data_IF_025910152245
#
_entry.id   IF_025910152245
#
_cell.length_a   1.000
_cell.length_b   1.000
_cell.length_c   1.000
_cell.angle_alpha   90.00
_cell.angle_beta   90.00
_cell.angle_gamma   90.00
#
_symmetry.space_group_name_H-M   'P 1'
#
loop_
_entity.id
_entity.type
_entity.pdbx_description
1 polymer ?
#
# COMPACT_ATOMS: atom_id res chain seq x y z
N UNK A 1 -25.82 10.72 13.32
CA UNK A 1 -25.34 9.67 12.80
C UNK A 1 -24.04 9.58 12.12
N UNK A 2 -23.27 8.16 12.55
CA UNK A 2 -22.24 8.04 12.28
C UNK A 2 -22.02 8.11 11.24
N UNK A 3 -20.57 9.12 11.34
CA UNK A 3 -19.97 9.36 9.78
C UNK A 3 -19.34 8.28 8.86
N UNK A 4 -20.07 7.53 7.96
CA UNK A 4 -19.16 6.51 7.21
C UNK A 4 -17.79 7.28 6.41
N UNK A 5 -17.09 6.65 7.35
CA UNK A 5 -15.91 7.35 7.01
C UNK A 5 -15.35 6.51 5.67
N UNK A 6 -15.59 7.11 4.80
CA UNK A 6 -14.90 6.73 3.51
C UNK A 6 -13.37 6.68 3.42
N UNK A 7 -12.99 5.71 4.09
CA UNK A 7 -11.77 5.38 4.08
C UNK A 7 -10.83 4.83 2.44
N UNK A 8 -10.36 5.68 2.02
CA UNK A 8 -9.24 5.35 0.76
C UNK A 8 -9.86 6.39 -0.31
N UNK A 9 -10.89 6.82 -0.37
CA UNK A 9 -11.10 7.96 -1.55
C UNK A 9 -10.95 9.46 -1.44
N UNK A 10 -9.95 9.90 -1.96
CA UNK A 10 -9.60 11.17 -2.07
C UNK A 10 -9.41 11.93 -3.38
N UNK A 11 -8.85 13.60 -3.46
CA UNK A 11 -8.69 13.86 -4.95
C UNK A 11 -7.64 13.24 -5.50
N UNK A 12 -6.46 12.22 -5.05
CA UNK A 12 -5.62 11.49 -5.40
C UNK A 12 -6.69 10.29 -5.82
N UNK A 13 -7.24 9.55 -5.82
CA UNK A 13 -7.64 8.71 -6.30
C UNK A 13 -7.68 8.01 -7.93
N UNK A 14 -7.93 8.96 -8.36
CA UNK A 14 -8.14 8.87 -10.20
C UNK A 14 -6.46 8.85 -10.11
N UNK A 15 -5.36 9.73 -10.08
CA UNK A 15 -3.87 9.30 -10.27
C UNK A 15 -3.43 8.24 -10.11
N UNK A 16 -3.29 7.83 -8.72
CA UNK A 16 -3.32 6.72 -8.39
C UNK A 16 -3.77 5.33 -8.82
N UNK A 17 -5.42 5.20 -9.30
CA UNK A 17 -5.44 4.22 -9.99
C UNK A 17 -5.19 3.73 -11.37
N UNK A 18 -4.98 5.39 -12.08
CA UNK A 18 -4.17 5.39 -13.67
C UNK A 18 -2.74 5.02 -13.31
N UNK A 19 -2.17 5.11 -12.14
CA UNK A 19 -0.54 5.03 -11.61
C UNK A 19 -0.64 3.05 -11.52
N UNK A 20 -1.30 2.56 -10.90
CA UNK A 20 -1.90 1.07 -10.93
C UNK A 20 -2.15 0.70 -11.65
N UNK A 21 -3.04 1.13 -12.74
CA UNK A 21 -3.40 0.58 -14.15
C UNK A 21 -2.11 0.34 -14.87
N UNK A 22 -1.32 1.82 -14.97
CA UNK A 22 0.12 1.37 -15.72
C UNK A 22 0.92 -0.06 -14.89
N UNK A 23 1.62 0.02 -14.18
CA UNK A 23 2.34 -0.67 -12.88
C UNK A 23 1.38 -2.06 -13.32
N UNK A 24 0.35 -2.20 -12.99
CA UNK A 24 -0.16 -3.45 -13.40
C UNK A 24 0.17 -3.86 -14.54
N UNK A 25 -0.31 -3.20 -15.75
CA UNK A 25 -0.58 -3.82 -17.30
C UNK A 25 1.02 -3.87 -17.69
N UNK A 26 2.39 -2.90 -17.31
CA UNK A 26 3.17 -3.30 -17.72
C UNK A 26 3.81 -4.82 -17.12
N UNK A 27 3.44 -4.98 -15.87
CA UNK A 27 3.92 -6.64 -14.78
C UNK A 27 2.95 -7.84 -16.15
N UNK A 28 1.90 -7.86 -16.22
CA UNK A 28 1.23 -8.42 -16.70
C UNK A 28 1.75 -8.95 -18.17
N UNK A 29 2.34 -7.56 -19.22
CA UNK A 29 2.70 -7.99 -20.30
C UNK A 29 4.15 -8.79 -20.19
N UNK A 30 4.65 -8.50 -19.10
CA UNK A 30 6.34 -8.73 -19.01
C UNK A 30 5.98 -10.76 -18.56
N UNK A 31 4.99 -10.75 -17.94
CA UNK A 31 5.19 -12.08 -16.85
C UNK A 31 4.47 -12.95 -18.48
N UNK A 32 3.07 -12.28 -19.13
CA UNK A 32 3.00 -13.09 -19.81
C UNK A 32 3.61 -13.41 -21.13
N UNK A 33 5.01 -12.54 -21.39
CA UNK A 33 5.89 -12.89 -22.39
C UNK A 33 6.61 -14.08 -21.84
N UNK A 34 6.84 -13.90 -20.36
CA UNK A 34 7.91 -15.22 -19.93
C UNK A 34 7.44 -16.61 -19.91
N UNK A 35 5.97 -16.59 -19.40
CA UNK A 35 5.16 -17.73 -19.63
C UNK A 35 5.16 -18.44 -20.96
N UNK A 36 4.69 -17.38 -22.10
CA UNK A 36 4.71 -17.58 -23.75
C UNK A 36 6.13 -18.29 -23.97
N UNK A 37 7.25 -17.77 -23.66
CA UNK A 37 8.63 -18.03 -23.89
C UNK A 37 8.77 -19.98 -23.33
N UNK A 38 8.72 -20.09 -22.26
CA UNK A 38 9.01 -21.07 -21.04
C UNK A 38 8.33 -21.74 -21.74
N UNK A 39 6.69 -21.82 -22.46
CA UNK A 39 5.63 -22.53 -23.31
C UNK A 39 6.03 -23.22 -24.35
N UNK A 40 6.94 -22.29 -25.29
CA UNK A 40 7.26 -22.75 -26.43
C UNK A 40 8.57 -23.84 -26.27
N UNK A 41 9.63 -22.80 -25.17
CA UNK A 41 10.56 -23.99 -25.15
C UNK A 41 10.93 -25.39 -24.79
N UNK A 42 9.14 -25.93 -24.60
CA UNK A 42 8.65 -26.99 -24.24
C UNK A 42 8.72 -27.29 -22.32
N UNK A 43 9.14 -26.19 -21.77
CA UNK A 43 9.12 -26.04 -20.19
C UNK A 43 7.78 -26.05 -19.33
N UNK A 44 7.85 -26.44 -18.21
CA UNK A 44 6.18 -27.04 -17.79
C UNK A 44 6.17 -25.58 -16.90
N UNK A 45 7.32 -25.08 -15.93
CA UNK A 45 7.12 -23.90 -15.42
C UNK A 45 7.87 -22.90 -15.87
N UNK A 46 7.08 -21.65 -16.04
CA UNK A 46 6.19 -21.30 -14.96
C UNK A 46 4.63 -21.89 -15.29
N UNK A 47 3.67 -22.06 -14.51
CA UNK A 47 2.04 -22.20 -14.84
C UNK A 47 1.71 -21.09 -15.87
N UNK A 48 0.38 -21.72 -16.52
CA UNK A 48 0.05 -20.68 -17.57
C UNK A 48 -0.84 -19.55 -17.04
N UNK A 49 -0.84 -19.91 -15.48
CA UNK A 49 -1.79 -19.13 -14.35
C UNK A 49 -1.10 -18.08 -13.98
N UNK A 50 -1.53 -16.77 -14.30
CA UNK A 50 -1.12 -15.59 -13.19
C UNK A 50 -1.72 -15.41 -11.58
N UNK A 51 -1.06 -15.57 -10.83
CA UNK A 51 -1.61 -15.30 -9.14
C UNK A 51 -1.96 -13.81 -8.91
N UNK A 52 -3.08 -13.33 -8.60
CA UNK A 52 -3.47 -11.91 -7.71
C UNK A 52 -3.69 -12.14 -6.71
N UNK A 53 -3.12 -11.18 -5.46
CA UNK A 53 -3.48 -10.95 -4.20
C UNK A 53 -3.80 -9.60 -4.08
N UNK A 54 -4.62 -9.41 -3.77
CA UNK A 54 -5.00 -7.94 -3.52
C UNK A 54 -5.59 -8.19 -1.70
N UNK A 55 -4.88 -7.83 -0.88
CA UNK A 55 -4.83 -7.64 0.36
C UNK A 55 -6.13 -6.85 1.15
N UNK A 56 -5.94 -5.84 0.25
CA UNK A 56 -7.04 -4.73 0.79
C UNK A 56 -8.11 -4.35 -0.64
N UNK A 57 -8.84 -5.48 -0.92
CA UNK A 57 -9.55 -5.37 -2.14
C UNK A 57 -10.55 -4.11 -2.20
N UNK A 58 -11.18 -4.06 -0.93
CA UNK A 58 -12.49 -2.53 -0.48
C UNK A 58 -13.55 -3.32 -1.20
N UNK A 59 -14.21 -2.44 -1.75
CA UNK A 59 -15.50 -2.09 -2.84
C UNK A 59 -15.67 -3.11 -3.97
N UNK A 60 -14.47 -2.76 -4.18
CA UNK A 60 -14.15 -3.12 -5.65
C UNK A 60 -14.27 -1.86 -6.82
N UNK A 61 -15.13 -1.04 -6.42
CA UNK A 61 -15.66 0.47 -7.03
C UNK A 61 -15.71 1.37 -6.15
N UNK A 62 -15.11 2.92 -5.74
CA UNK A 62 -15.40 4.23 -5.36
C UNK A 62 -17.19 4.14 -5.40
N UNK A 63 -17.27 4.02 -4.14
CA UNK A 63 -18.95 4.40 -3.82
C UNK A 63 -19.35 5.76 -4.27
N UNK A 64 -18.57 6.97 -4.27
CA UNK A 64 -18.94 8.11 -4.65
C UNK A 64 -18.78 8.43 -6.39
N UNK A 65 -17.93 7.83 -6.84
CA UNK A 65 -17.78 7.89 -8.18
C UNK A 65 -18.26 6.90 -9.35
N UNK A 66 -18.33 5.89 -8.95
CA UNK A 66 -18.75 4.67 -9.47
C UNK A 66 -16.94 4.45 -10.23
N UNK A 67 -16.10 4.67 -10.00
CA UNK A 67 -14.45 4.51 -10.43
C UNK A 67 -14.05 2.91 -9.87
N UNK A 68 -13.43 2.50 -10.91
CA UNK A 68 -12.93 1.24 -10.27
C UNK A 68 -11.60 1.21 -9.19
N UNK A 69 -11.68 0.44 -8.37
CA UNK A 69 -10.96 0.22 -7.55
C UNK A 69 -9.83 -1.15 -7.92
N UNK A 70 -9.06 -1.64 -7.28
CA UNK A 70 -7.74 -2.19 -7.84
C UNK A 70 -8.27 -3.88 -8.01
N UNK A 71 -9.17 -4.39 -7.30
CA UNK A 71 -9.62 -5.63 -8.27
C UNK A 71 -10.05 -5.79 -9.55
N UNK A 72 -10.64 -5.03 -9.87
CA UNK A 72 -11.37 -4.04 -11.11
C UNK A 72 -10.34 -3.60 -12.56
N UNK A 73 -9.57 -3.09 -12.15
CA UNK A 73 -8.35 -2.44 -12.37
C UNK A 73 -8.00 -3.61 -12.98
N UNK A 74 -7.33 -4.49 -12.21
CA UNK A 74 -6.74 -5.38 -12.27
C UNK A 74 -7.05 -6.29 -13.58
N UNK A 75 -8.44 -6.81 -13.24
CA UNK A 75 -9.43 -7.85 -14.12
C UNK A 75 -9.45 -7.14 -15.16
N UNK A 76 -9.96 -6.42 -15.25
CA UNK A 76 -9.99 -5.55 -16.64
C UNK A 76 -8.40 -5.73 -17.56
N UNK A 77 -7.60 -5.14 -16.82
CA UNK A 77 -5.95 -5.11 -17.43
C UNK A 77 -5.98 -6.94 -17.97
N UNK A 78 -5.92 -7.71 -17.06
CA UNK A 78 -5.78 -9.19 -17.11
C UNK A 78 -6.39 -9.80 -18.39
N UNK A 79 -7.92 -9.28 -18.46
CA UNK A 79 -8.79 -9.84 -19.62
C UNK A 79 -8.26 -9.05 -20.91
N UNK A 80 -8.08 -7.58 -20.99
CA UNK A 80 -7.57 -7.10 -22.24
C UNK A 80 -6.33 -7.52 -23.09
N UNK A 81 -5.81 -7.95 -22.07
CA UNK A 81 -4.33 -8.59 -22.16
C UNK A 81 -4.22 -10.39 -22.07
N UNK A 82 -5.60 -10.88 -22.36
CA UNK A 82 -5.89 -12.20 -22.27
C UNK A 82 -5.18 -12.93 -21.45
N UNK A 83 -4.29 -12.46 -20.41
CA UNK A 83 -3.71 -13.49 -18.96
C UNK A 83 -4.75 -13.95 -18.19
N UNK A 84 -5.13 -15.54 -18.51
CA UNK A 84 -5.35 -16.22 -17.53
C UNK A 84 -4.88 -15.98 -15.91
N UNK A 85 -5.96 -15.61 -15.43
CA UNK A 85 -5.92 -15.21 -13.84
C UNK A 85 -6.04 -16.29 -12.76
N UNK A 86 -5.79 -16.18 -11.61
CA UNK A 86 -6.39 -16.50 -10.11
C UNK A 86 -6.33 -15.59 -9.59
N UNK A 87 -7.48 -14.94 -8.95
CA UNK A 87 -8.00 -13.89 -7.78
C UNK A 87 -8.06 -13.73 -6.65
N UNK A 88 -7.30 -13.59 -5.25
CA UNK A 88 -7.98 -13.71 -4.26
C UNK A 88 -7.64 -12.16 -3.75
N UNK A 89 -9.22 -11.92 -3.16
CA UNK A 89 -9.34 -10.54 -2.88
C UNK A 89 -10.09 -10.68 -1.06
N UNK A 90 -9.44 -10.20 -0.35
CA UNK A 90 -9.42 -9.86 1.28
C UNK A 90 -9.82 -8.92 1.09
N UNK A 91 -11.14 -8.55 2.06
CA UNK A 91 -11.55 -7.63 2.63
C UNK A 91 -12.38 -7.91 4.10
N UNK A 92 -12.23 -6.95 4.60
CA UNK A 92 -12.43 -7.25 6.25
C UNK A 92 -14.03 -6.91 6.35
N UNK A 93 -14.34 -5.54 5.82
CA UNK A 93 -15.97 -5.76 6.41
C UNK A 93 -17.16 -6.47 4.85
N UNK A 94 -18.14 -6.89 6.03
CA UNK A 94 -18.68 -8.09 5.08
C UNK A 94 -19.84 -7.41 3.98
N UNK A 95 -20.33 -5.64 4.12
CA UNK A 95 -20.74 -5.24 3.41
C UNK A 95 -20.01 -4.83 1.91
N UNK A 96 -18.40 -4.66 1.80
CA UNK A 96 -17.68 -4.49 1.29
C UNK A 96 -17.32 -5.49 0.19
N UNK A 97 -17.28 -6.96 1.06
CA UNK A 97 -17.06 -8.34 -0.16
C UNK A 97 -18.54 -8.39 -0.26
N UNK A 98 -19.52 -8.27 -0.21
CA UNK A 98 -20.62 -8.56 -0.57
C UNK A 98 -20.76 -7.47 -2.26
N UNK A 99 -20.12 -6.07 -1.68
CA UNK A 99 -20.12 -5.12 -2.95
C UNK A 99 -19.16 -5.30 -4.17
N UNK A 100 -17.89 -5.99 -3.56
CA UNK A 100 -16.59 -6.46 -4.18
C UNK A 100 -17.16 -7.60 -5.38
N UNK A 101 -17.90 -8.64 -4.60
CA UNK A 101 -18.50 -9.66 -5.67
C UNK A 101 -19.29 -9.35 -6.77
N UNK A 102 -20.29 -8.64 -6.40
CA UNK A 102 -20.92 -7.83 -7.45
C UNK A 102 -20.32 -7.45 -8.63
N UNK A 103 -19.26 -6.55 -8.25
CA UNK A 103 -18.22 -5.81 -9.19
C UNK A 103 -17.56 -6.65 -10.14
N UNK A 104 -16.94 -8.14 -9.23
CA UNK A 104 -16.25 -9.20 -10.00
C UNK A 104 -17.42 -9.91 -10.92
N UNK A 105 -18.76 -9.62 -10.30
CA UNK A 105 -19.20 -11.10 -11.22
C UNK A 105 -19.00 -10.99 -12.62
N UNK A 106 -18.41 -10.40 -13.52
CA UNK A 106 -18.13 -9.82 -15.22
C UNK A 106 -17.02 -10.63 -15.44
N UNK A 107 -15.55 -11.13 -14.75
CA UNK A 107 -14.37 -11.79 -15.10
C UNK A 107 -14.67 -13.26 -13.85
N UNK A 108 -13.52 -13.68 -14.80
CA UNK A 108 -13.68 -14.95 -14.26
C UNK A 108 -12.34 -15.66 -12.95
N UNK A 109 -11.85 -16.47 -12.19
CA UNK A 109 -11.17 -16.89 -11.65
C UNK A 109 -11.00 -15.95 -10.40
N UNK A 110 -12.04 -15.11 -9.89
CA UNK A 110 -11.78 -14.70 -8.83
C UNK A 110 -12.42 -15.05 -7.33
N UNK A 111 -11.60 -14.64 -6.09
CA UNK A 111 -12.50 -15.16 -4.76
C UNK A 111 -12.11 -14.39 -4.06
N UNK A 112 -13.37 -14.01 -3.48
CA UNK A 112 -13.64 -13.25 -2.18
C UNK A 112 -13.13 -13.79 -0.96
N UNK A 113 -12.24 -13.77 0.15
CA UNK A 113 -11.83 -13.70 1.09
C UNK A 113 -12.16 -12.89 2.18
N UNK A 114 -12.85 -13.30 3.06
CA UNK A 114 -13.48 -12.28 3.93
C UNK A 114 -12.55 -12.38 5.32
N UNK A 115 -12.06 -11.24 5.81
CA UNK A 115 -11.61 -11.06 7.08
C UNK A 115 -10.27 -11.08 7.36
N UNK A 116 -9.85 -10.25 8.22
CA UNK A 116 -8.78 -9.80 8.42
C UNK A 116 -7.45 -10.98 7.35
N UNK A 117 -6.69 -9.50 6.69
CA UNK A 117 -5.90 -10.22 5.38
C UNK A 117 -4.37 -10.82 6.59
N UNK A 118 -3.73 -10.53 7.57
CA UNK A 118 -3.04 -11.13 8.60
C UNK A 118 -3.37 -12.28 8.96
N UNK A 119 -4.70 -12.62 9.23
CA UNK A 119 -4.87 -14.29 9.39
C UNK A 119 -5.52 -14.91 7.77
N UNK A 120 -6.17 -14.42 7.08
CA UNK A 120 -6.44 -15.09 6.16
C UNK A 120 -5.27 -15.44 5.02
N UNK A 121 -4.82 -14.15 4.72
CA UNK A 121 -3.97 -14.69 3.18
C UNK A 121 -2.99 -15.95 3.24
N UNK A 122 -2.35 -15.99 4.41
CA UNK A 122 -1.77 -17.55 3.94
C UNK A 122 -2.17 -18.47 3.84
N UNK A 123 -3.53 -19.13 4.76
CA UNK A 123 -4.05 -20.17 4.76
C UNK A 123 -5.10 -20.43 3.75
N UNK A 124 -5.10 -18.88 2.57
CA UNK A 124 -5.54 -19.32 1.70
C UNK A 124 -4.75 -19.37 0.25
N UNK A 125 -3.22 -19.32 0.30
CA UNK A 125 -2.79 -20.01 -0.50
C UNK A 125 -2.69 -21.33 -0.84
N UNK A 126 -3.00 -21.78 -2.17
CA UNK A 126 -3.32 -23.17 -2.40
C UNK A 126 -2.07 -23.85 -2.84
N UNK A 127 -2.13 -24.95 -1.92
CA UNK A 127 -0.89 -25.97 -2.00
C UNK A 127 -0.65 -26.52 -3.50
N UNK A 128 0.39 -26.19 -3.82
CA UNK A 128 0.11 -26.92 -5.39
C UNK A 128 1.67 -27.52 -5.57
N UNK A 129 2.06 -26.88 -4.37
CA UNK A 129 3.57 -27.68 -4.81
C UNK A 129 4.74 -27.41 -5.67
N UNK A 130 4.62 -25.77 -5.69
CA UNK A 130 5.62 -25.33 -7.29
C UNK A 130 5.38 -23.41 -7.17
N UNK A 131 6.55 -23.01 -6.81
CA UNK A 131 5.84 -21.58 -6.99
C UNK A 131 4.91 -21.13 -8.58
N UNK A 132 4.56 -19.91 -8.15
CA UNK A 132 3.48 -19.60 -9.27
C UNK A 132 4.27 -17.97 -10.05
N UNK A 133 3.63 -17.51 -10.64
CA UNK A 133 4.08 -16.11 -10.99
C UNK A 133 3.12 -15.04 -10.81
N UNK A 134 3.16 -13.58 -10.30
CA UNK A 134 2.06 -13.18 -9.76
C UNK A 134 2.29 -11.89 -9.32
N UNK A 135 1.43 -11.30 -8.42
CA UNK A 135 1.45 -10.04 -7.83
C UNK A 135 0.43 -10.03 -6.65
N UNK A 136 1.45 -9.57 -5.98
CA UNK A 136 0.58 -9.20 -4.05
C UNK A 136 0.45 -7.72 -4.30
N UNK A 137 -0.70 -7.23 -4.01
CA UNK A 137 -0.95 -5.80 -4.15
C UNK A 137 -1.52 -5.46 -2.48
N UNK A 138 -0.70 -4.57 -2.22
CA UNK A 138 -1.12 -3.68 -0.71
C UNK A 138 -1.25 -2.35 -0.37
N UNK A 139 -2.29 -1.82 -0.38
CA UNK A 139 -3.00 -0.65 0.33
C UNK A 139 -3.60 -0.37 1.56
N UNK A 140 -2.45 -0.18 2.53
CA UNK A 140 -3.52 -0.47 4.12
C UNK A 140 -3.47 0.91 3.99
N UNK A 141 -5.00 1.89 3.43
CA UNK A 141 -5.07 2.58 3.59
C UNK A 141 -4.91 3.44 5.18
N UNK A 142 -4.36 4.35 5.55
CA UNK A 142 -3.78 5.04 6.83
C UNK A 142 -3.20 4.39 8.09
N UNK A 143 -2.72 3.12 7.30
CA UNK A 143 -2.10 1.69 8.37
C UNK A 143 -0.43 1.53 7.60
N UNK A 144 0.34 0.93 9.00
CA UNK A 144 1.64 0.63 8.02
C UNK A 144 1.42 -0.51 6.99
N UNK A 145 2.24 -1.01 6.17
CA UNK A 145 2.09 -2.53 5.47
C UNK A 145 2.75 -3.69 6.51
N UNK A 146 1.21 -4.32 6.70
CA UNK A 146 1.75 -5.54 7.41
C UNK A 146 2.95 -6.36 7.11
N UNK A 147 4.58 -5.95 7.24
CA UNK A 147 5.47 -6.55 7.11
C UNK A 147 6.05 -7.92 7.72
N UNK A 148 5.23 -8.49 8.75
CA UNK A 148 5.26 -9.85 8.90
C UNK A 148 4.90 -10.64 7.98
N UNK A 149 3.56 -10.24 7.35
CA UNK A 149 2.73 -10.64 6.55
C UNK A 149 3.47 -11.29 5.23
N UNK A 150 3.92 -10.13 4.50
CA UNK A 150 4.87 -9.45 3.46
C UNK A 150 5.79 -10.70 3.51
N UNK A 151 7.16 -10.79 4.74
CA UNK A 151 7.74 -11.54 4.75
C UNK A 151 7.38 -13.26 4.99
N UNK A 152 6.58 -13.67 5.42
CA UNK A 152 5.84 -15.03 5.80
C UNK A 152 5.82 -15.28 4.17
N UNK A 153 4.57 -14.38 3.60
CA UNK A 153 4.17 -14.87 2.00
C UNK A 153 5.03 -14.88 1.17
N UNK A 154 6.00 -14.40 1.35
CA UNK A 154 7.37 -14.25 0.18
C UNK A 154 8.18 -15.74 0.74
N UNK A 155 7.92 -16.21 1.82
CA UNK A 155 9.18 -17.31 1.96
C UNK A 155 8.01 -18.75 1.35
N UNK A 156 6.48 -18.45 1.28
CA UNK A 156 5.99 -19.66 1.26
C UNK A 156 6.50 -20.14 -0.26
N UNK A 157 6.60 -21.48 -0.48
CA UNK A 157 7.16 -21.98 -1.52
C UNK A 157 6.13 -21.54 -2.91
N UNK A 158 4.93 -21.74 -2.74
CA UNK A 158 3.92 -21.27 -3.68
C UNK A 158 4.36 -19.83 -4.29
N UNK A 159 4.53 -19.15 -3.46
CA UNK A 159 4.37 -17.60 -3.26
C UNK A 159 5.68 -16.66 -3.70
N UNK A 160 6.60 -17.59 -3.78
CA UNK A 160 8.45 -16.83 -3.73
C UNK A 160 8.33 -16.22 -5.00
N UNK A 161 7.76 -16.37 -6.10
CA UNK A 161 7.69 -15.87 -7.26
C UNK A 161 6.58 -14.68 -7.63
N UNK A 162 6.10 -14.83 -6.78
CA UNK A 162 5.04 -13.39 -6.64
C UNK A 162 5.67 -12.06 -6.49
N UNK A 163 5.54 -10.96 -7.17
CA UNK A 163 6.05 -10.07 -6.51
C UNK A 163 5.19 -9.45 -5.69
N UNK A 164 5.56 -8.24 -5.19
CA UNK A 164 4.79 -7.63 -4.34
C UNK A 164 5.03 -5.93 -5.06
N UNK A 165 3.46 -5.30 -4.89
CA UNK A 165 3.28 -3.76 -4.88
C UNK A 165 2.64 -3.56 -4.06
N UNK A 166 3.56 -2.58 -3.42
CA UNK A 166 3.34 -1.78 -2.13
C UNK A 166 2.36 0.25 -2.63
N UNK A 167 1.52 0.22 -2.04
CA UNK A 167 0.99 1.72 -2.34
C UNK A 167 1.58 2.04 -0.84
N UNK A 168 2.31 3.54 -1.13
CA UNK A 168 2.61 4.04 0.27
C UNK A 168 2.33 5.67 0.47
N UNK A 169 1.94 6.37 1.53
CA UNK A 169 2.04 7.51 1.48
C UNK A 169 2.98 8.33 2.82
N UNK A 170 3.76 8.73 2.58
CA UNK A 170 4.57 9.70 3.66
C UNK A 170 3.93 10.31 4.79
N UNK A 171 2.21 10.16 4.50
CA UNK A 171 1.73 11.11 5.55
C UNK A 171 1.25 9.91 6.66
N UNK A 172 1.26 8.54 6.06
CA UNK A 172 0.59 7.65 6.47
C UNK A 172 1.87 6.69 7.40
N UNK A 173 2.99 6.70 6.36
CA UNK A 173 3.99 6.09 7.17
C UNK A 173 4.66 6.77 8.29
N UNK A 174 4.78 8.22 8.72
CA UNK A 174 5.24 9.29 9.31
C UNK A 174 4.08 9.24 10.70
N UNK A 175 2.71 9.55 10.30
CA UNK A 175 1.76 9.17 11.49
C UNK A 175 2.27 7.97 12.62
N UNK A 176 1.77 6.29 11.19
CA UNK A 176 2.68 5.28 11.94
C UNK A 176 3.40 4.83 12.75
N UNK A 177 4.66 5.66 12.15
CA UNK A 177 5.97 5.74 12.62
C UNK A 177 6.08 6.41 14.03
N UNK A 178 5.44 7.33 14.54
CA UNK A 178 5.13 8.40 15.32
C UNK A 178 4.33 7.18 16.50
N UNK A 179 3.49 6.70 16.39
CA UNK A 179 2.82 5.55 16.79
C UNK A 179 3.81 4.49 17.51
N UNK A 180 4.28 3.78 16.92
CA UNK A 180 5.50 2.80 16.66
C UNK A 180 6.90 2.97 17.01
N UNK A 181 7.18 4.36 17.72
CA UNK A 181 8.75 4.75 18.16
C UNK A 181 9.06 3.64 19.42
N UNK A 182 7.72 3.85 20.11
CA UNK A 182 8.31 3.57 21.71
C UNK A 182 8.51 1.71 21.82
N UNK A 183 8.17 1.23 20.36
CA UNK A 183 8.32 -0.38 20.54
C UNK A 183 9.55 -0.68 19.68
N UNK A 184 10.63 0.15 19.56
CA UNK A 184 11.75 0.00 18.81
C UNK A 184 11.38 -0.25 17.12
N UNK A 185 10.30 0.60 16.41
CA UNK A 185 9.98 0.46 15.03
C UNK A 185 11.52 0.90 14.26
N UNK A 186 11.03 -0.56 13.52
CA UNK A 186 12.35 -0.46 12.35
C UNK A 186 11.84 0.98 11.57
N UNK A 187 12.94 1.20 10.81
CA UNK A 187 12.77 2.04 9.11
C UNK A 187 12.23 1.27 8.18
N UNK A 188 11.52 2.14 7.37
CA UNK A 188 10.87 1.46 6.16
C UNK A 188 12.08 0.76 5.50
N UNK A 189 12.81 1.38 5.16
CA UNK A 189 13.91 0.70 4.23
C UNK A 189 14.62 -0.28 4.71
N UNK A 190 14.49 -0.81 6.48
CA UNK A 190 15.14 -2.38 7.10
C UNK A 190 13.91 -2.97 7.13
N UNK A 191 12.38 -2.54 6.70
CA UNK A 191 11.71 -3.58 6.92
C UNK A 191 11.68 -4.59 5.65
N UNK A 192 11.52 -3.24 4.40
CA UNK A 192 11.52 -4.19 2.93
C UNK A 192 12.86 -4.56 2.83
N UNK A 193 13.70 -4.16 3.22
CA UNK A 193 15.02 -5.52 2.98
C UNK A 193 14.99 -6.51 3.60
N UNK A 194 14.43 -6.85 4.64
CA UNK A 194 13.90 -8.08 5.33
C UNK A 194 12.89 -9.13 4.41
N UNK A 195 12.26 -8.53 3.65
CA UNK A 195 11.47 -9.62 2.98
C UNK A 195 12.17 -10.02 1.90
N UNK A 196 12.53 -11.34 1.29
CA UNK A 196 13.19 -12.17 0.79
C UNK A 196 13.00 -12.00 -0.79
N UNK A 197 13.23 -10.78 -1.12
CA UNK A 197 12.78 -10.56 -2.71
C UNK A 197 14.60 -9.90 -2.90
N UNK A 198 15.05 -10.17 -4.34
CA UNK A 198 16.32 -9.78 -5.27
C UNK A 198 16.21 -8.49 -5.86
N UNK A 199 14.96 -7.67 -6.00
CA UNK A 199 15.11 -6.17 -5.92
C UNK A 199 14.10 -6.10 -5.57
N UNK A 200 14.27 -4.53 -5.41
CA UNK A 200 13.19 -3.46 -4.56
C UNK A 200 13.30 -2.23 -5.67
N UNK A 201 12.45 -1.58 -6.08
CA UNK A 201 12.24 -0.55 -6.75
C UNK A 201 11.49 0.59 -5.88
N UNK A 202 11.18 1.47 -5.69
CA UNK A 202 10.60 2.77 -5.70
C UNK A 202 10.54 3.80 -6.66
N UNK A 203 8.98 4.13 -7.00
CA UNK A 203 8.66 5.19 -7.49
C UNK A 203 8.93 6.67 -7.18
N UNK A 204 9.50 7.64 -7.66
CA UNK A 204 9.19 9.16 -7.23
C UNK A 204 8.21 9.61 -6.67
N UNK A 205 7.58 10.32 -5.84
CA UNK A 205 6.89 10.38 -4.56
C UNK A 205 5.77 11.52 -5.54
N UNK A 206 4.09 11.24 -5.93
CA UNK A 206 3.29 12.30 -6.12
C UNK A 206 2.87 12.67 -5.85
N UNK A 207 2.17 14.26 -5.59
CA UNK A 207 1.26 14.70 -5.46
C UNK A 207 1.41 15.53 -4.03
N UNK A 208 0.25 16.14 -3.18
CA UNK A 208 0.79 17.01 -1.84
C UNK A 208 0.95 15.66 -0.84
N UNK A 209 0.42 14.74 -1.23
CA UNK A 209 0.86 13.92 0.25
C UNK A 209 1.66 13.23 -0.03
N UNK A 210 2.87 13.21 -1.33
CA UNK A 210 3.89 12.16 -1.37
C UNK A 210 3.89 10.58 -1.27
N UNK A 211 3.09 10.20 -1.86
CA UNK A 211 2.21 8.82 -2.49
C UNK A 211 3.15 8.43 -3.20
N UNK A 212 3.89 7.40 -3.11
CA UNK A 212 4.17 6.11 -4.16
C UNK A 212 4.19 5.05 -4.41
N UNK A 213 4.66 3.69 -5.29
CA UNK A 213 4.61 2.74 -5.36
C UNK A 213 5.58 1.94 -5.25
N UNK A 214 6.04 1.18 -4.33
CA UNK A 214 7.34 0.25 -3.90
C UNK A 214 7.47 -0.99 -4.45
N UNK A 215 7.88 -1.39 -4.96
CA UNK A 215 8.07 -2.72 -5.78
C UNK A 215 8.86 -3.60 -5.27
N UNK A 216 8.33 -5.00 -5.16
CA UNK A 216 9.43 -6.31 -4.83
C UNK A 216 9.35 -6.93 -5.53
N UNK A 217 10.72 -7.56 -6.21
CA UNK A 217 10.68 -8.79 -7.01
C UNK A 217 11.57 -9.77 -6.62
N UNK A 218 11.46 -11.37 -6.90
CA UNK A 218 12.53 -12.19 -6.43
C UNK A 218 13.40 -11.67 -8.19
N UNK A 219 13.42 -11.31 -9.01
CA UNK A 219 13.95 -11.31 -10.49
C UNK A 219 15.50 -9.79 -10.04
N UNK A 220 16.42 -10.12 -10.55
CA UNK A 220 17.46 -9.41 -10.63
C UNK A 220 17.29 -7.90 -11.53
N UNK A 221 16.43 -8.31 -12.54
CA UNK A 221 15.97 -7.57 -13.45
C UNK A 221 15.06 -7.62 -14.13
N UNK A 222 13.82 -6.55 -14.52
CA UNK A 222 12.98 -6.39 -14.84
C UNK A 222 13.08 -5.31 -16.30
N UNK A 223 13.01 -5.77 -17.32
CA UNK A 223 13.64 -5.14 -18.36
C UNK A 223 11.71 -4.47 -18.85
N UNK A 224 11.88 -3.41 -18.62
CA UNK A 224 10.76 -2.63 -19.03
C UNK A 224 9.86 -1.90 -17.63
N UNK A 225 10.43 -1.83 -16.62
CA UNK A 225 10.11 -1.49 -15.91
C UNK A 225 10.74 -0.25 -15.49
N UNK A 226 12.16 -0.09 -15.78
CA UNK A 226 12.52 1.68 -15.80
C UNK A 226 11.93 2.96 -16.50
N UNK A 227 11.04 2.31 -17.89
CA UNK A 227 10.24 3.02 -18.10
C UNK A 227 9.16 4.00 -17.57
N UNK A 228 8.54 3.60 -16.25
CA UNK A 228 7.89 3.60 -15.24
C UNK A 228 8.35 5.13 -13.80
N UNK A 229 9.81 5.20 -14.26
CA UNK A 229 10.05 6.01 -13.02
C UNK A 229 10.53 5.69 -12.01
N UNK A 230 11.06 4.76 -11.79
CA UNK A 230 11.31 3.91 -10.80
C UNK A 230 12.93 3.77 -10.72
N UNK A 231 13.59 3.76 -9.46
CA UNK A 231 14.77 4.10 -9.00
C UNK A 231 14.99 2.25 -7.89
N UNK A 232 15.82 2.23 -8.20
CA UNK A 232 16.21 1.22 -6.86
C UNK A 232 16.49 1.43 -5.65
N UNK A 233 15.96 0.76 -4.18
CA UNK A 233 15.91 1.21 -3.18
C UNK A 233 17.48 1.32 -2.78
N UNK A 234 18.45 0.05 -2.88
CA UNK A 234 19.56 0.33 -2.71
C UNK A 234 20.85 1.17 -3.38
N UNK A 235 20.17 2.20 -4.20
CA UNK A 235 20.59 3.21 -4.98
C UNK A 235 20.28 4.52 -4.80
N UNK A 236 21.22 5.87 -4.60
CA UNK A 236 21.25 6.75 -3.83
C UNK A 236 20.22 7.50 -4.12
N UNK A 237 19.35 7.37 -5.58
CA UNK A 237 18.24 8.43 -5.37
C UNK A 237 17.05 7.43 -4.58
N UNK A 238 16.86 6.40 -4.80
CA UNK A 238 15.42 5.34 -4.13
C UNK A 238 15.51 5.52 -2.67
N UNK A 239 17.05 5.41 -2.10
CA UNK A 239 17.60 5.40 -0.58
C UNK A 239 17.33 7.26 -0.32
N UNK A 240 17.14 8.39 -1.31
CA UNK A 240 16.74 9.62 -0.58
C UNK A 240 15.59 9.61 -1.03
N UNK A 241 14.71 8.87 -1.51
CA UNK A 241 12.71 9.01 -1.86
C UNK A 241 12.88 8.21 -0.59
N UNK A 242 13.10 7.26 -0.24
CA UNK A 242 12.74 6.40 1.24
C UNK A 242 13.22 6.89 2.47
N UNK A 243 14.08 7.63 2.42
CA UNK A 243 14.38 8.68 3.10
C UNK A 243 13.29 9.85 3.68
N UNK A 244 12.63 10.50 2.66
CA UNK A 244 11.77 11.37 2.72
C UNK A 244 10.26 10.81 2.90
N UNK A 245 10.39 9.67 2.88
CA UNK A 245 9.03 8.95 3.73
C UNK A 245 8.91 8.62 5.06
N UNK A 246 10.37 8.08 5.81
CA UNK A 246 10.50 7.67 6.82
C UNK A 246 10.64 8.87 7.93
N UNK A 247 11.38 9.80 7.76
CA UNK A 247 11.94 10.71 8.88
C UNK A 247 11.16 11.56 9.58
N UNK A 248 10.68 11.94 10.28
CA UNK A 248 10.38 12.91 10.92
C UNK A 248 10.68 14.55 11.19
N UNK A 249 9.54 14.74 10.55
CA UNK A 249 10.19 16.63 10.41
C UNK A 249 11.02 16.97 11.26
N UNK A 250 12.13 17.72 11.08
CA UNK A 250 13.41 18.31 11.90
C UNK A 250 13.86 17.05 11.79
N UNK A 251 14.13 15.81 11.51
CA UNK A 251 15.47 15.05 11.11
C UNK A 251 16.15 15.43 9.83
N UNK A 252 15.20 15.98 9.03
CA UNK A 252 15.82 16.23 7.26
C UNK A 252 16.98 17.14 7.63
N UNK A 253 18.08 17.18 7.26
CA UNK A 253 19.29 18.69 7.40
C UNK A 253 18.93 19.42 6.31
N UNK A 254 17.70 19.86 5.94
CA UNK A 254 17.87 21.09 4.90
C UNK A 254 16.45 20.64 4.07
N UNK A 255 15.59 20.39 4.53
CA UNK A 255 13.97 20.20 3.53
C UNK A 255 13.40 21.30 4.32
N UNK A 256 12.98 22.49 4.39
CA UNK A 256 11.52 22.73 5.35
C UNK A 256 10.22 22.09 4.39
N UNK A 257 9.89 21.00 5.40
CA UNK A 257 8.42 20.58 5.15
C UNK A 257 7.63 21.30 5.00
N UNK A 258 6.48 21.23 3.90
CA UNK A 258 5.59 22.27 4.25
C UNK A 258 4.53 21.85 5.62
N UNK A 259 5.44 21.34 6.41
CA UNK A 259 4.59 21.19 8.01
C UNK A 259 5.30 22.03 9.02
N UNK A 260 6.65 22.45 8.67
CA UNK A 260 7.13 23.42 9.58
C UNK A 260 6.11 24.34 10.21
N UNK A 261 5.11 24.19 10.51
CA UNK A 261 4.24 25.72 11.01
C UNK A 261 5.26 26.08 12.41
N UNK A 262 5.98 27.28 12.56
CA UNK A 262 6.91 27.08 13.70
C UNK A 262 5.41 27.29 15.27
N UNK A 263 5.86 26.16 16.03
CA UNK A 263 4.69 25.99 17.21
C UNK A 263 5.08 27.80 17.55
N UNK A 264 3.89 28.14 17.57
CA UNK A 264 3.76 29.80 18.49
C UNK A 264 4.01 28.72 20.31
N UNK A 265 5.01 29.76 20.84
CA UNK A 265 4.98 29.34 22.08
C UNK A 265 3.89 29.12 22.65
N UNK A 266 3.22 28.36 24.07
CA UNK A 266 2.24 28.96 24.54
C UNK A 266 2.17 30.50 25.33
N UNK A 267 1.22 31.15 25.06
CA UNK A 267 1.15 32.50 26.17
C UNK A 267 1.84 32.35 27.43
N UNK A 268 2.30 33.19 28.04
CA UNK A 268 2.78 33.08 28.99
C UNK A 268 1.78 33.22 29.98
N UNK A 269 1.72 32.43 30.52
CA UNK A 269 0.34 32.43 31.98
C UNK A 269 0.64 33.85 32.46
N UNK A 270 -0.22 34.30 32.26
CA UNK A 270 -1.08 35.83 33.67
C UNK A 270 -1.01 35.16 34.66
N UNK A 271 0.09 35.91 35.92
CA UNK A 271 -0.05 35.50 37.26
C UNK A 271 -1.41 36.34 37.55
N UNK A 272 -2.18 35.57 38.40
CA UNK A 272 -3.74 36.01 39.04
C UNK A 272 -3.41 37.44 39.79
N UNK A 273 -3.92 38.46 39.54
CA UNK A 273 -4.06 39.86 40.01
C UNK A 273 -4.46 39.53 41.13
N UNK A 274 -3.84 40.20 42.51
CA UNK A 274 -4.01 40.13 43.71
C UNK A 274 -4.46 40.99 44.04
N UNK A 275 -5.99 41.50 43.66
CA UNK A 275 -6.83 42.46 44.50
C UNK A 275 -8.06 41.88 44.85
N UNK A 276 -8.22 41.27 46.35
CA UNK A 276 -9.15 40.69 47.09
C UNK A 276 -9.41 42.39 47.79
N UNK A 277 -9.88 43.13 47.05
CA UNK A 277 -11.00 43.78 47.67
C UNK A 277 -12.32 43.97 48.66
N UNK A 278 -12.17 43.62 49.77
CA UNK A 278 -13.58 43.39 50.14
C UNK A 278 -14.78 44.41 50.72
N UNK A 279 -15.73 44.81 49.81
CA UNK A 279 -16.52 45.36 50.46
C UNK A 279 -17.10 45.55 51.41
N UNK A 280 -17.40 46.35 52.43
CA UNK A 280 -17.39 46.65 53.84
C UNK A 280 -19.37 46.13 53.80
N UNK A 281 -19.89 45.80 54.50
CA UNK A 281 -21.28 45.94 54.78
C UNK A 281 -22.12 47.38 55.49
N UNK A 282 -23.32 47.91 55.19
CA UNK A 282 -23.55 48.56 55.91
C UNK A 282 -24.65 48.14 56.77
N UNK A 283 -24.54 48.71 57.77
CA UNK A 283 -25.37 48.05 59.33
C UNK A 283 -26.60 49.35 59.06
N UNK A 284 -27.45 48.59 59.37
CA UNK A 284 -28.85 49.29 59.86
C UNK A 284 -28.58 49.61 60.98
N UNK A 285 -29.50 51.13 61.07
CA UNK A 285 -30.45 51.36 62.33
C UNK A 285 -32.00 51.25 62.23
#
# INVERSE_FOLDING_TARGET
MPVQNGIGYGDFTADKQQNFRYLVGAHLKIVKAMMQKAHKLGNSWPPQEYWYFDITAGTGTCPETGDPGSPVIFADEAHRQQVRTRSFLFELDPGNCESLRGCMGGFPGWAVVPGDHKETVLPSIPNVGRPHLGLLYCDTSGTYPPFDLLRSFATVKETTRIDLLLYVSATNIKRCYGAYADRGYKRLTEELLTIPKSTWLVREPRGRHQWTFIFGSSWREMPGFPACEVHRVDGKQGQAILRRLTLRDGEDNGTATLFDVPRVPPAPSVPPSADGGSPAQPRTM
#
